data_IF_537757754337
#
_entry.id   IF_537757754337
#
_cell.length_a   1.000
_cell.length_b   1.000
_cell.length_c   1.000
_cell.angle_alpha   90.00
_cell.angle_beta   90.00
_cell.angle_gamma   90.00
#
_symmetry.space_group_name_H-M   'P 1'
#
loop_
_entity.id
_entity.type
_entity.pdbx_description
1 polymer ?
#
# COMPACT_ATOMS: atom_id res chain seq x y z
N UNK A 1 22.26 14.55 26.43
CA UNK A 1 22.19 13.65 27.75
C UNK A 1 20.64 12.96 28.36
N UNK A 2 21.30 11.54 28.47
CA UNK A 2 19.85 10.88 28.80
C UNK A 2 18.83 10.33 28.57
N UNK A 3 18.02 10.26 27.54
CA UNK A 3 17.21 9.90 26.81
C UNK A 3 16.38 8.10 26.76
N UNK A 4 17.68 7.66 26.75
CA UNK A 4 17.91 6.35 26.91
C UNK A 4 17.70 5.61 27.68
N UNK A 5 18.01 5.88 28.95
CA UNK A 5 17.84 5.17 30.20
C UNK A 5 16.52 4.25 30.76
N UNK A 6 15.70 5.25 30.14
CA UNK A 6 13.72 5.10 30.78
C UNK A 6 13.27 3.93 30.00
N UNK A 7 13.01 3.64 29.02
CA UNK A 7 12.10 2.85 28.31
C UNK A 7 12.85 1.12 28.65
N UNK A 8 13.19 0.35 29.08
CA UNK A 8 13.16 -0.39 29.23
C UNK A 8 11.95 -1.79 29.09
N UNK A 9 12.35 -2.38 27.75
CA UNK A 9 11.21 -3.22 27.22
C UNK A 9 10.76 -3.79 28.40
N UNK A 10 9.06 -4.58 28.49
CA UNK A 10 8.46 -4.92 29.43
C UNK A 10 8.78 -6.45 29.20
N UNK A 11 8.94 -7.25 30.13
CA UNK A 11 9.53 -9.07 30.83
C UNK A 11 8.64 -9.57 30.52
N UNK A 12 6.88 -9.23 30.52
CA UNK A 12 6.47 -10.53 30.28
C UNK A 12 5.87 -9.90 28.76
N UNK A 13 5.78 -11.46 27.82
CA UNK A 13 5.63 -11.98 26.91
C UNK A 13 4.56 -11.30 25.55
N UNK A 14 3.52 -10.69 26.02
CA UNK A 14 2.35 -10.41 25.60
C UNK A 14 2.46 -8.72 25.42
N UNK A 15 3.19 -8.12 26.25
CA UNK A 15 3.66 -6.77 26.63
C UNK A 15 4.73 -6.27 25.60
N UNK A 16 5.71 -7.19 25.58
CA UNK A 16 6.81 -7.14 25.01
C UNK A 16 6.42 -7.09 23.11
N UNK A 17 5.60 -8.42 23.11
CA UNK A 17 4.76 -8.24 21.67
C UNK A 17 3.92 -6.46 21.77
N UNK A 18 3.41 -5.92 22.73
CA UNK A 18 3.11 -5.20 22.08
C UNK A 18 3.75 -3.88 22.20
N UNK A 19 4.59 -4.01 23.02
CA UNK A 19 6.06 -2.48 22.92
C UNK A 19 6.25 -2.92 21.56
N UNK A 20 6.52 -3.89 20.78
CA UNK A 20 7.19 -4.55 19.90
C UNK A 20 5.87 -4.07 18.25
N UNK A 21 5.04 -4.27 18.96
CA UNK A 21 3.82 -3.82 17.68
C UNK A 21 3.90 -2.61 16.85
N UNK A 22 4.67 -2.58 15.72
CA UNK A 22 4.92 -1.81 14.63
C UNK A 22 3.81 -0.80 13.85
N UNK A 23 3.78 0.02 13.69
CA UNK A 23 2.77 0.50 12.65
C UNK A 23 2.81 0.12 11.00
N UNK A 24 4.15 -0.43 10.85
CA UNK A 24 3.76 -1.75 9.37
C UNK A 24 3.06 -2.44 9.47
N UNK A 25 2.52 -3.52 10.74
CA UNK A 25 1.51 -4.36 10.73
C UNK A 25 0.79 -3.71 9.67
N UNK A 26 -0.37 -2.74 9.45
CA UNK A 26 -0.85 -1.68 9.02
C UNK A 26 -0.89 -2.34 7.04
N UNK A 27 0.13 -2.90 6.56
CA UNK A 27 0.75 -3.19 5.69
C UNK A 27 -0.55 -4.31 5.60
N UNK A 28 -0.13 -5.61 6.30
CA UNK A 28 -1.02 -7.07 6.17
C UNK A 28 -2.67 -6.70 5.74
N UNK A 29 -3.31 -5.36 6.38
CA UNK A 29 -4.73 -5.48 5.58
C UNK A 29 -4.71 -4.57 4.31
N UNK A 30 -4.11 -3.70 4.05
CA UNK A 30 -3.64 -3.20 3.11
C UNK A 30 -3.19 -3.75 1.65
N UNK A 31 -2.91 -4.66 1.96
CA UNK A 31 -2.36 -5.68 0.47
C UNK A 31 -3.76 -6.99 0.45
N UNK A 32 -4.28 -7.30 1.74
CA UNK A 32 -5.40 -8.25 1.73
C UNK A 32 -6.66 -6.97 0.86
N UNK A 33 -6.61 -6.31 1.67
CA UNK A 33 -7.96 -5.25 1.11
C UNK A 33 -8.04 -5.03 -0.53
N UNK A 34 -6.73 -4.61 -1.11
CA UNK A 34 -6.57 -4.18 -2.34
C UNK A 34 -7.04 -6.29 -3.41
N UNK A 35 -6.91 -6.88 -2.57
CA UNK A 35 -6.96 -8.68 -3.54
C UNK A 35 -8.38 -8.71 -3.17
N UNK A 36 -9.08 -8.37 -2.57
CA UNK A 36 -10.73 -8.54 -2.35
C UNK A 36 -11.32 -7.41 -3.36
N UNK A 37 -10.49 -6.39 -3.42
CA UNK A 37 -11.20 -5.64 -4.73
C UNK A 37 -11.18 -6.38 -6.39
N UNK A 38 -10.00 -6.52 -6.53
CA UNK A 38 -9.75 -7.13 -7.94
C UNK A 38 -10.30 -8.78 -7.96
N UNK A 39 -10.23 -9.02 -7.11
CA UNK A 39 -10.93 -10.65 -7.16
C UNK A 39 -12.60 -10.42 -7.70
N UNK A 40 -13.34 -8.98 -6.73
CA UNK A 40 -14.62 -9.20 -6.86
C UNK A 40 -14.59 -8.27 -8.53
N UNK A 41 -13.68 -7.92 -9.30
CA UNK A 41 -14.12 -7.36 -10.55
C UNK A 41 -13.56 -7.76 -11.58
N UNK A 42 -12.65 -8.77 -11.42
CA UNK A 42 -12.47 -9.84 -12.38
C UNK A 42 -13.23 -9.98 -13.74
N UNK A 43 -12.82 -9.91 -15.03
CA UNK A 43 -13.81 -10.54 -16.01
C UNK A 43 -14.19 -11.95 -15.91
N UNK A 44 -13.33 -12.57 -15.54
CA UNK A 44 -13.23 -14.24 -16.00
C UNK A 44 -13.84 -14.88 -14.44
N UNK A 45 -15.02 -14.99 -14.28
CA UNK A 45 -15.51 -14.91 -12.79
C UNK A 45 -16.21 -16.62 -13.16
N UNK A 46 -16.16 -17.15 -11.73
CA UNK A 46 -16.86 -18.56 -11.44
C UNK A 46 -17.70 -18.44 -10.08
N UNK A 47 -18.29 -19.37 -9.84
CA UNK A 47 -19.57 -19.40 -9.25
C UNK A 47 -19.31 -18.99 -7.44
N UNK A 48 -17.83 -19.13 -7.31
CA UNK A 48 -17.16 -18.65 -5.90
C UNK A 48 -16.72 -17.83 -5.69
N UNK A 49 -16.13 -16.97 -6.79
CA UNK A 49 -14.89 -15.85 -7.34
C UNK A 49 -15.45 -14.96 -5.87
N UNK A 50 -16.55 -14.38 -6.53
CA UNK A 50 -17.25 -13.41 -5.58
C UNK A 50 -17.32 -13.46 -3.80
N UNK A 51 -17.86 -14.79 -3.67
CA UNK A 51 -17.61 -15.33 -2.40
C UNK A 51 -16.39 -15.61 -1.93
N UNK A 52 -15.70 -15.54 -2.68
CA UNK A 52 -14.04 -15.50 -1.93
C UNK A 52 -13.35 -14.28 -1.85
N UNK A 53 -13.85 -13.56 -2.59
CA UNK A 53 -13.64 -11.61 -2.83
C UNK A 53 -14.61 -11.15 -1.18
N UNK A 54 -15.60 -11.62 -1.10
CA UNK A 54 -16.14 -11.15 0.34
C UNK A 54 -15.63 -11.53 1.44
N UNK A 55 -14.90 -12.97 1.58
CA UNK A 55 -14.60 -13.64 2.62
C UNK A 55 -13.30 -12.84 2.98
N UNK A 56 -12.21 -12.62 1.54
CA UNK A 56 -10.81 -11.83 1.91
C UNK A 56 -11.21 -10.16 2.50
N UNK A 57 -12.87 -9.98 2.32
CA UNK A 57 -13.06 -8.48 2.42
C UNK A 57 -13.40 -7.84 4.09
N UNK A 58 -14.30 -9.47 4.15
CA UNK A 58 -14.75 -9.66 5.62
C UNK A 58 -12.93 -9.77 6.61
N UNK A 59 -12.19 -10.61 6.06
CA UNK A 59 -11.06 -10.61 7.15
C UNK A 59 -10.09 -9.70 6.86
N UNK A 60 -10.68 -8.82 5.98
CA UNK A 60 -9.62 -7.40 5.51
C UNK A 60 -9.84 -6.43 6.51
N UNK A 61 -11.49 -6.17 7.17
CA UNK A 61 -12.00 -5.51 7.92
C UNK A 61 -11.40 -5.96 9.82
N UNK A 62 -11.51 -7.23 10.13
CA UNK A 62 -11.32 -7.94 11.12
C UNK A 62 -9.89 -7.47 11.40
N UNK A 63 -9.16 -7.45 10.30
CA UNK A 63 -7.40 -7.79 10.43
C UNK A 63 -7.42 -6.03 10.72
N UNK A 64 -7.80 -5.18 10.00
CA UNK A 64 -7.76 -3.81 10.38
C UNK A 64 -7.84 -3.51 12.06
N UNK A 65 -9.27 -3.90 12.36
CA UNK A 65 -9.97 -3.65 13.98
C UNK A 65 -9.15 -3.99 14.59
N UNK A 66 -8.53 -5.12 14.48
CA UNK A 66 -7.70 -5.96 15.27
C UNK A 66 -6.30 -5.17 15.64
N UNK A 67 -5.37 -4.67 14.59
CA UNK A 67 -4.49 -4.22 14.48
C UNK A 67 -4.36 -2.56 14.87
N UNK A 68 -5.91 -2.05 14.80
CA UNK A 68 -6.02 -0.47 15.19
C UNK A 68 -5.91 -0.62 16.75
N UNK A 69 -7.33 -1.66 17.18
CA UNK A 69 -7.08 -2.44 18.75
C UNK A 69 -5.91 -2.36 19.37
N UNK A 70 -4.99 -2.97 18.96
CA UNK A 70 -3.51 -3.37 19.48
C UNK A 70 -2.88 -2.33 19.30
N UNK A 71 -2.92 -1.56 18.46
CA UNK A 71 -1.98 -0.41 18.27
C UNK A 71 -2.60 1.02 19.21
N UNK A 72 -3.77 1.20 19.22
CA UNK A 72 -4.53 2.08 20.35
C UNK A 72 -3.95 1.78 21.59
N UNK A 73 -4.16 0.19 22.13
CA UNK A 73 -3.11 -0.15 23.38
C UNK A 73 -1.89 0.18 23.55
N UNK A 74 -1.19 -0.22 22.71
CA UNK A 74 0.27 0.45 22.74
C UNK A 74 0.14 2.09 22.42
N UNK A 75 -0.35 2.74 22.04
CA UNK A 75 -0.53 4.38 22.68
C UNK A 75 -0.78 4.81 24.16
N UNK A 76 -2.05 3.91 24.35
CA UNK A 76 -2.37 4.49 25.79
C UNK A 76 -1.25 3.92 26.61
N UNK A 77 -0.90 2.20 26.78
CA UNK A 77 -0.33 1.74 27.77
C UNK A 77 1.51 2.48 27.96
N UNK A 78 2.36 2.63 26.71
CA UNK A 78 3.39 2.76 26.60
C UNK A 78 3.98 4.22 25.64
N UNK A 79 2.52 5.78 25.70
CA UNK A 79 3.07 6.62 25.09
C UNK A 79 4.34 6.59 25.01
N UNK A 80 5.42 7.33 25.77
CA UNK A 80 6.76 7.63 25.42
C UNK A 80 7.79 7.09 24.68
N UNK A 81 7.33 5.91 24.53
CA UNK A 81 8.01 4.79 23.65
C UNK A 81 7.40 4.76 22.26
N UNK A 82 6.08 5.01 22.20
CA UNK A 82 5.68 5.29 20.74
C UNK A 82 5.67 6.66 20.46
N UNK A 83 5.80 7.65 21.22
CA UNK A 83 6.14 8.69 20.77
C UNK A 83 8.06 9.00 19.69
N UNK A 84 8.64 8.31 21.22
CA UNK A 84 10.41 7.70 20.84
C UNK A 84 10.20 7.35 19.60
N UNK A 85 9.57 6.28 18.88
CA UNK A 85 9.39 5.62 17.52
C UNK A 85 9.25 6.53 16.45
N UNK A 86 8.03 7.33 16.63
CA UNK A 86 7.79 8.35 15.77
C UNK A 86 8.74 9.40 15.33
N UNK A 87 9.54 9.68 16.40
CA UNK A 87 10.14 11.03 16.27
C UNK A 87 11.88 10.09 15.77
N UNK A 88 12.00 9.15 15.67
CA UNK A 88 13.52 8.07 15.39
C UNK A 88 12.94 7.39 14.29
N UNK A 89 11.67 6.61 13.86
CA UNK A 89 12.28 5.83 12.55
C UNK A 89 11.43 6.66 11.67
N UNK A 90 11.56 6.83 11.04
CA UNK A 90 10.31 6.96 9.29
C UNK A 90 9.65 5.92 9.01
N UNK A 91 10.41 4.76 9.22
CA UNK A 91 9.08 3.54 8.67
C UNK A 91 8.02 3.68 9.35
N UNK A 92 8.15 3.97 10.87
CA UNK A 92 6.93 3.84 11.36
C UNK A 92 6.14 4.72 11.53
N UNK A 93 6.68 6.77 10.80
CA UNK A 93 5.54 7.34 10.68
C UNK A 93 4.98 7.02 9.43
N UNK A 94 5.90 7.02 8.48
CA UNK A 94 5.03 6.57 6.83
C UNK A 94 3.66 5.34 6.97
N UNK A 95 4.24 4.06 7.43
CA UNK A 95 3.17 3.03 7.61
C UNK A 95 2.05 2.97 8.55
N UNK A 96 1.64 4.64 8.72
CA UNK A 96 0.37 4.77 9.67
C UNK A 96 -0.70 5.38 8.79
N UNK A 97 0.13 6.23 7.14
CA UNK A 97 -0.70 6.47 6.26
C UNK A 97 -1.78 4.65 5.82
N UNK A 98 -0.75 3.80 6.45
CA UNK A 98 -1.57 2.26 5.89
C UNK A 98 -3.10 1.83 6.33
N UNK A 99 -3.20 2.76 7.16
CA UNK A 99 -4.69 2.68 8.14
C UNK A 99 -5.83 2.95 7.11
N UNK A 100 -5.32 4.40 6.46
CA UNK A 100 -5.98 5.41 5.28
C UNK A 100 -6.29 4.26 4.09
N UNK A 101 -5.21 4.05 3.67
CA UNK A 101 -5.48 3.03 2.60
C UNK A 101 -5.77 1.52 2.50
N UNK A 102 -5.89 0.76 3.43
CA UNK A 102 -6.81 0.03 3.60
C UNK A 102 -7.86 -0.32 3.83
N UNK A 103 -8.41 1.36 4.93
CA UNK A 103 -9.84 2.07 4.65
C UNK A 103 -10.37 2.08 4.00
N UNK A 104 -9.37 2.93 2.47
CA UNK A 104 -9.70 3.16 1.27
C UNK A 104 -10.39 1.60 0.49
N UNK A 105 -9.81 0.26 0.34
CA UNK A 105 -9.59 -1.23 0.11
C UNK A 105 -11.04 -1.46 0.76
N UNK A 106 -11.27 -1.26 1.81
CA UNK A 106 -12.40 -1.44 2.42
C UNK A 106 -13.66 -0.84 1.76
N UNK A 107 -13.86 0.42 1.72
CA UNK A 107 -15.16 1.47 1.72
C UNK A 107 -15.45 1.19 -0.14
N UNK A 108 -14.69 0.70 -0.74
CA UNK A 108 -14.18 0.23 -2.22
C UNK A 108 -14.78 -1.08 -2.52
N UNK A 109 -14.57 -1.92 -1.54
CA UNK A 109 -15.54 -3.26 -1.51
C UNK A 109 -17.15 -2.82 -1.10
N UNK A 110 -17.11 -2.13 -0.27
CA UNK A 110 -18.27 -2.13 0.66
C UNK A 110 -19.04 -0.96 -0.48
N UNK A 111 -18.73 -0.27 -1.30
CA UNK A 111 -19.30 0.56 -2.82
C UNK A 111 -19.92 -0.65 -3.74
N UNK A 112 -18.57 -1.22 -4.14
CA UNK A 112 -19.45 -2.46 -5.00
C UNK A 112 -20.56 -3.57 -4.93
N UNK A 113 -20.44 -3.46 -3.75
CA UNK A 113 -21.45 -5.01 -3.15
C UNK A 113 -22.97 -3.92 -2.55
N UNK A 114 -22.68 -2.61 -1.76
CA UNK A 114 -23.73 -1.97 -1.42
C UNK A 114 -24.37 -0.49 -1.64
N UNK A 115 -23.27 -0.30 -2.37
CA UNK A 115 -23.27 1.18 -3.80
C UNK A 115 -24.88 1.52 -3.34
N UNK A 116 -25.74 0.33 -3.66
CA UNK A 116 -26.98 1.07 -3.84
C UNK A 116 -27.91 1.15 -2.37
N UNK A 117 -27.64 0.33 -1.47
CA UNK A 117 -28.31 0.42 -0.31
C UNK A 117 -28.04 1.64 0.49
N UNK A 118 -26.78 1.61 1.08
CA UNK A 118 -25.56 1.98 1.78
C UNK A 118 -24.73 3.46 1.18
N UNK A 119 -24.77 3.85 -0.41
CA UNK A 119 -24.01 4.72 -0.81
C UNK A 119 -23.99 6.10 -0.11
N UNK A 120 -25.00 6.35 0.98
CA UNK A 120 -24.62 7.80 1.71
C UNK A 120 -23.50 7.98 2.91
N UNK A 121 -23.83 6.60 3.31
CA UNK A 121 -22.84 6.11 4.90
C UNK A 121 -21.63 5.92 3.87
N UNK A 122 -21.20 5.18 2.81
CA UNK A 122 -19.34 4.89 2.09
C UNK A 122 -19.16 5.82 1.73
N UNK A 123 -20.16 7.00 1.56
CA UNK A 123 -19.80 8.75 1.27
C UNK A 123 -18.89 9.39 2.16
N UNK A 124 -19.77 8.62 3.51
CA UNK A 124 -19.50 9.69 4.56
C UNK A 124 -18.38 9.37 5.36
N UNK A 125 -18.08 7.90 5.12
CA UNK A 125 -17.17 7.16 5.58
C UNK A 125 -15.91 7.73 4.62
N UNK A 126 -15.92 7.31 3.61
CA UNK A 126 -15.11 7.97 2.44
C UNK A 126 -14.54 9.65 2.84
N UNK A 127 -15.33 10.71 3.12
CA UNK A 127 -14.69 11.63 3.30
C UNK A 127 -13.87 11.87 4.93
N UNK A 128 -14.05 10.93 6.05
CA UNK A 128 -13.07 10.80 7.25
C UNK A 128 -11.76 10.21 6.42
N UNK A 129 -12.13 8.91 5.79
CA UNK A 129 -10.75 8.54 4.79
C UNK A 129 -10.22 10.08 4.17
N UNK A 130 -10.62 10.42 3.11
CA UNK A 130 -9.79 11.51 2.35
C UNK A 130 -9.27 12.58 3.47
N UNK A 131 -10.02 13.03 4.56
CA UNK A 131 -9.43 13.48 5.74
C UNK A 131 -8.34 13.27 6.50
N UNK A 132 -8.11 11.57 6.81
CA UNK A 132 -7.14 11.35 7.05
C UNK A 132 -5.89 11.44 5.82
N UNK A 133 -6.25 10.97 4.98
CA UNK A 133 -5.14 10.67 3.53
C UNK A 133 -4.52 11.84 3.06
N UNK A 134 -5.06 13.06 2.97
CA UNK A 134 -4.81 14.27 3.13
C UNK A 134 -3.86 14.72 4.51
N UNK A 135 -4.22 14.45 5.19
CA UNK A 135 -3.31 14.70 6.42
C UNK A 135 -1.89 13.87 6.53
N UNK A 136 -2.60 12.55 6.39
CA UNK A 136 -0.96 11.72 5.83
C UNK A 136 0.12 12.47 5.35
N UNK A 137 -0.98 12.80 3.96
CA UNK A 137 0.22 13.75 2.99
C UNK A 137 0.40 15.10 3.33
N UNK A 138 0.20 15.87 4.41
CA UNK A 138 0.73 17.10 4.58
C UNK A 138 1.75 16.72 5.85
N UNK A 139 1.29 16.09 6.60
CA UNK A 139 2.29 15.86 7.91
C UNK A 139 3.46 15.29 8.07
N UNK A 140 2.86 13.51 7.36
CA UNK A 140 3.81 12.95 7.40
C UNK A 140 5.54 13.48 6.59
N UNK A 141 5.24 13.88 5.39
CA UNK A 141 6.70 14.36 4.91
C UNK A 141 7.33 15.74 5.19
N UNK A 142 6.21 16.42 5.96
CA UNK A 142 6.90 17.70 6.89
C UNK A 142 7.59 17.00 8.53
N UNK A 143 6.89 15.83 8.85
CA UNK A 143 7.65 15.59 10.36
C UNK A 143 8.86 15.09 9.41
N UNK A 144 9.19 14.04 8.91
CA UNK A 144 10.60 14.10 7.76
C UNK A 144 11.35 14.98 7.65
N UNK A 145 10.91 15.63 6.94
CA UNK A 145 11.86 17.37 6.66
C UNK A 145 12.20 17.70 7.76
N UNK A 146 11.20 18.18 8.96
CA UNK A 146 12.17 18.50 9.86
C UNK A 146 12.28 18.20 11.41
N UNK A 147 11.11 17.09 11.67
CA UNK A 147 11.76 16.36 12.61
C UNK A 147 12.81 14.93 12.57
N UNK A 148 12.91 14.40 11.91
CA UNK A 148 13.81 13.38 11.35
C UNK A 148 14.83 13.37 10.16
N UNK A 149 14.92 14.35 10.49
CA UNK A 149 16.47 14.99 9.38
C UNK A 149 17.81 13.92 9.55
N UNK A 150 17.37 12.98 9.01
CA UNK A 150 18.42 11.61 8.67
C UNK A 150 19.45 12.63 7.88
N UNK A 151 20.76 12.53 8.92
CA UNK A 151 22.37 12.60 8.36
C UNK A 151 22.95 11.85 7.35
N UNK A 152 21.43 11.02 6.81
CA UNK A 152 21.77 9.94 5.39
C UNK A 152 20.92 10.72 4.65
N UNK A 153 22.60 10.97 3.61
CA UNK A 153 22.03 11.82 2.29
C UNK A 153 21.32 10.68 1.06
N UNK A 154 20.56 9.62 1.68
CA UNK A 154 19.99 8.83 0.73
C UNK A 154 18.58 8.94 1.40
N UNK A 155 17.27 9.61 0.66
CA UNK A 155 15.84 9.04 0.88
C UNK A 155 15.64 7.45 0.62
N UNK A 156 15.19 6.94 1.24
CA UNK A 156 14.54 5.60 1.89
C UNK A 156 13.19 5.87 0.74
N UNK A 157 12.42 4.70 -0.26
CA UNK A 157 10.71 4.78 -1.18
C UNK A 157 10.16 4.96 -0.02
N UNK A 158 10.21 4.27 1.14
CA UNK A 158 8.84 4.37 1.78
C UNK A 158 8.21 5.86 2.51
N UNK A 159 9.26 6.96 1.73
CA UNK A 159 9.01 8.00 2.04
C UNK A 159 7.22 8.25 1.01
N UNK A 160 7.58 8.11 0.00
CA UNK A 160 6.39 7.17 -1.09
C UNK A 160 4.76 7.50 -0.37
N UNK A 161 4.68 7.09 0.47
CA UNK A 161 3.68 6.01 1.40
C UNK A 161 2.42 6.60 1.08
N UNK A 162 2.77 8.20 1.83
CA UNK A 162 1.69 9.21 2.03
C UNK A 162 1.25 9.47 0.96
N UNK A 163 2.32 9.91 -0.08
CA UNK A 163 0.66 9.68 -1.72
C UNK A 163 0.31 8.90 -2.22
N UNK A 164 1.05 8.04 -1.73
CA UNK A 164 -0.01 6.73 -2.53
C UNK A 164 -1.48 6.53 -1.45
N UNK A 165 -1.40 7.65 -0.20
CA UNK A 165 -2.81 7.17 0.62
C UNK A 165 -3.52 8.26 -0.30
N UNK A 166 -3.58 9.37 -0.84
CA UNK A 166 -3.87 10.21 -1.30
C UNK A 166 -4.45 9.73 -2.71
N UNK A 167 -3.49 9.11 -3.65
CA UNK A 167 -3.88 8.50 -5.16
C UNK A 167 -4.74 6.99 -4.54
N UNK A 168 -4.92 6.68 -3.31
CA UNK A 168 -5.58 5.81 -3.23
C UNK A 168 -7.38 6.14 -2.92
N UNK A 169 -6.93 7.16 -2.11
CA UNK A 169 -8.23 7.82 -1.49
C UNK A 169 -8.79 8.25 -2.94
N UNK A 170 -8.47 8.85 -3.90
CA UNK A 170 -8.60 9.40 -4.80
C UNK A 170 -9.32 8.60 -5.71
N UNK A 171 -8.88 7.09 -6.06
CA UNK A 171 -9.50 6.12 -6.60
C UNK A 171 -10.97 5.53 -5.79
N UNK A 172 -10.86 5.54 -4.77
CA UNK A 172 -11.95 5.66 -3.58
C UNK A 172 -13.09 6.48 -4.07
N UNK A 173 -12.82 7.42 -4.41
CA UNK A 173 -14.33 8.71 -4.97
C UNK A 173 -14.38 8.26 -6.04
N UNK A 174 -13.78 7.76 -6.79
CA UNK A 174 -13.87 7.37 -8.46
C UNK A 174 -14.99 6.41 -8.33
N UNK A 175 -14.59 5.27 -7.31
CA UNK A 175 -15.41 4.07 -7.54
C UNK A 175 -16.72 4.36 -6.82
N UNK A 176 -16.76 5.29 -5.69
CA UNK A 176 -17.61 5.81 -4.78
C UNK A 176 -18.59 6.14 -5.93
N UNK A 177 -18.23 7.36 -6.43
CA UNK A 177 -19.09 7.82 -7.69
C UNK A 177 -19.97 7.56 -8.35
N UNK A 178 -18.91 6.06 -9.16
CA UNK A 178 -19.06 5.61 -10.41
C UNK A 178 -20.24 4.35 -9.57
N UNK A 179 -20.60 4.20 -8.76
CA UNK A 179 -20.97 2.83 -8.59
C UNK A 179 -22.02 3.06 -7.01
N UNK A 180 -22.00 3.97 -6.28
CA UNK A 180 -22.95 4.35 -5.41
C UNK A 180 -24.06 5.22 -5.76
N UNK A 181 -25.48 5.30 -5.72
CA UNK A 181 -26.44 5.93 -5.97
C UNK A 181 -26.35 6.49 -4.64
N UNK A 182 -25.57 7.82 -5.16
CA UNK A 182 -25.31 9.14 -4.81
C UNK A 182 -26.38 10.97 -5.58
N UNK A 183 -26.47 11.32 -4.68
CA UNK A 183 -27.05 12.56 -5.74
C UNK A 183 -26.08 13.04 -6.92
N UNK A 184 -26.02 14.20 -7.63
CA UNK A 184 -24.99 14.21 -8.52
C UNK A 184 -24.21 15.70 -7.99
N UNK A 185 -25.06 16.16 -7.32
CA UNK A 185 -24.42 17.43 -5.91
C UNK A 185 -23.61 17.18 -5.15
N UNK A 186 -23.35 15.76 -4.65
CA UNK A 186 -22.53 15.11 -3.45
C UNK A 186 -21.62 14.42 -4.28
N UNK A 187 -21.63 14.12 -5.06
CA UNK A 187 -20.73 13.43 -6.11
C UNK A 187 -19.62 14.48 -6.87
N UNK A 188 -19.94 15.37 -7.36
CA UNK A 188 -19.30 16.41 -7.78
C UNK A 188 -18.22 16.91 -7.18
N UNK A 189 -18.27 16.93 -5.54
CA UNK A 189 -16.98 17.76 -5.06
C UNK A 189 -16.33 16.87 -4.72
N UNK A 190 -16.57 15.67 -4.93
CA UNK A 190 -16.02 14.07 -4.21
C UNK A 190 -15.37 13.91 -5.78
N UNK A 191 -15.84 14.00 -6.80
CA UNK A 191 -14.73 13.86 -7.99
C UNK A 191 -13.91 14.84 -8.27
N UNK A 192 -14.24 15.89 -7.78
CA UNK A 192 -13.19 17.20 -7.71
C UNK A 192 -11.86 17.22 -6.54
N UNK A 193 -12.43 16.90 -5.46
CA UNK A 193 -11.61 16.66 -4.31
C UNK A 193 -10.35 15.20 -4.98
N UNK A 194 -11.22 14.59 -5.35
CA UNK A 194 -10.23 13.31 -5.59
C UNK A 194 -8.94 13.64 -7.17
N UNK A 195 -9.82 14.89 -8.07
CA UNK A 195 -8.55 14.94 -9.01
C UNK A 195 -7.45 15.72 -7.84
N UNK A 196 -8.04 16.33 -7.15
CA UNK A 196 -6.68 17.40 -6.41
C UNK A 196 -6.05 16.37 -5.94
N UNK A 197 -6.49 15.32 -5.14
CA UNK A 197 -5.60 14.48 -4.82
C UNK A 197 -4.57 14.11 -5.58
N UNK A 198 -5.31 13.56 -6.47
CA UNK A 198 -4.20 13.09 -7.90
C UNK A 198 -3.13 14.00 -8.32
N UNK A 199 -3.83 15.45 -8.01
CA UNK A 199 -2.80 16.46 -8.62
C UNK A 199 -1.81 16.43 -7.49
N UNK A 200 -1.75 16.35 -6.29
CA UNK A 200 -0.77 16.52 -5.19
C UNK A 200 -0.31 14.97 -5.27
N UNK A 201 -0.70 14.05 -5.06
CA UNK A 201 -0.07 12.67 -5.35
C UNK A 201 0.85 12.38 -6.27
N UNK A 202 0.57 12.58 -7.16
CA UNK A 202 1.23 12.13 -9.08
C UNK A 202 2.47 12.84 -9.10
N UNK A 203 2.44 14.27 -9.10
CA UNK A 203 3.37 15.80 -8.62
C UNK A 203 4.60 15.47 -7.81
N UNK A 204 4.39 14.94 -6.40
CA UNK A 204 5.16 14.64 -5.73
C UNK A 204 6.15 13.26 -5.54
N UNK A 205 4.93 12.59 -6.02
CA UNK A 205 5.59 10.70 -6.62
C UNK A 205 6.70 11.45 -7.78
N UNK A 206 6.18 12.34 -9.04
CA UNK A 206 7.46 12.30 -10.27
C UNK A 206 8.79 12.88 -9.38
N UNK A 207 7.96 13.75 -7.98
CA UNK A 207 9.68 14.72 -7.89
C UNK A 207 10.65 13.71 -6.71
N UNK A 208 9.67 12.81 -6.26
CA UNK A 208 10.54 12.27 -5.59
C UNK A 208 11.24 11.12 -6.01
N UNK A 209 10.59 10.62 -7.33
CA UNK A 209 11.04 9.56 -8.32
C UNK A 209 12.22 10.12 -8.83
N UNK A 210 12.54 10.83 -9.46
CA UNK A 210 13.40 12.01 -9.58
C UNK A 210 14.32 11.93 -9.16
N UNK A 211 14.09 12.42 -7.72
CA UNK A 211 15.64 12.21 -6.44
C UNK A 211 16.34 10.88 -6.47
N UNK A 212 15.43 10.14 -6.29
CA UNK A 212 15.75 8.81 -6.48
C UNK A 212 16.59 8.53 -7.57
N UNK A 213 15.93 8.38 -8.51
CA UNK A 213 16.73 8.67 -9.93
C UNK A 213 18.28 9.38 -9.65
N UNK A 214 17.96 10.39 -9.21
CA UNK A 214 19.35 11.35 -9.73
C UNK A 214 20.38 10.33 -8.35
N UNK A 215 19.88 9.51 -7.30
CA UNK A 215 20.42 8.66 -6.21
C UNK A 215 21.07 8.10 -6.56
N UNK A 216 20.75 7.22 -7.75
CA UNK A 216 21.25 6.03 -8.32
C UNK A 216 22.30 5.91 -9.41
N UNK A 217 22.56 6.95 -10.13
CA UNK A 217 23.46 8.19 -10.79
C UNK A 217 24.86 8.17 -9.83
N UNK A 218 24.63 8.61 -8.57
CA UNK A 218 25.42 8.53 -7.81
C UNK A 218 26.21 7.61 -7.22
N UNK A 219 25.72 6.78 -7.34
CA UNK A 219 26.14 5.28 -6.53
C UNK A 219 27.30 4.14 -7.29
N UNK A 220 27.70 4.09 -6.32
CA UNK A 220 29.13 3.14 -6.85
C UNK A 220 29.07 1.98 -6.85
N UNK A 221 28.03 1.29 -5.77
CA UNK A 221 27.27 -0.11 -5.37
C UNK A 221 26.02 -0.35 -4.84
N UNK A 222 25.10 -1.34 -5.25
CA UNK A 222 23.79 -1.45 -4.44
C UNK A 222 24.06 -2.48 -3.72
N UNK A 223 23.67 -2.18 -2.71
CA UNK A 223 23.39 -3.23 -1.38
C UNK A 223 21.67 -4.00 -1.85
N UNK A 224 21.82 -5.21 -1.38
CA UNK A 224 20.64 -6.31 -1.75
C UNK A 224 18.98 -5.89 -1.47
N UNK A 225 19.34 -4.89 -0.43
CA UNK A 225 18.25 -4.13 0.12
C UNK A 225 17.38 -2.51 -0.68
N UNK A 226 18.34 -2.25 -1.59
CA UNK A 226 18.39 -1.20 -2.15
C UNK A 226 17.05 -1.73 -3.44
N UNK A 227 17.78 -2.17 -4.15
CA UNK A 227 17.00 -3.08 -5.34
C UNK A 227 15.81 -3.68 -5.09
N UNK A 228 15.01 -4.11 -4.45
CA UNK A 228 14.31 -3.93 -4.37
C UNK A 228 13.00 -2.53 -3.71
N UNK A 229 13.47 -1.45 -3.47
CA UNK A 229 13.39 -0.58 -3.21
C UNK A 229 12.41 -0.12 -4.99
N UNK A 230 13.45 -0.07 -5.99
CA UNK A 230 13.23 0.03 -7.26
C UNK A 230 11.29 -0.34 -7.37
N UNK A 231 11.03 -1.45 -6.90
CA UNK A 231 9.32 -1.64 -7.32
C UNK A 231 8.42 -0.85 -7.18
N UNK A 232 9.22 -0.25 -5.56
CA UNK A 232 7.73 0.91 -4.78
C UNK A 232 7.23 2.03 -5.90
N UNK A 233 7.90 2.43 -6.91
CA UNK A 233 7.84 3.34 -7.64
C UNK A 233 6.84 3.30 -8.39
N UNK A 234 6.75 2.02 -8.80
CA UNK A 234 5.67 1.23 -10.08
C UNK A 234 4.08 1.80 -9.07
N UNK A 235 3.94 1.74 -7.84
CA UNK A 235 2.83 1.77 -7.11
C UNK A 235 1.53 3.01 -7.00
N UNK A 236 2.44 3.88 -6.73
CA UNK A 236 2.12 5.29 -7.45
C UNK A 236 1.17 5.61 -8.25
N UNK A 237 2.29 4.50 -9.14
CA UNK A 237 2.11 4.89 -10.44
C UNK A 237 0.64 4.35 -11.35
N UNK A 238 0.51 3.06 -10.80
CA UNK A 238 -0.51 1.75 -10.73
C UNK A 238 -1.92 2.46 -10.45
N UNK A 239 -1.43 2.87 -9.25
CA UNK A 239 -2.73 3.53 -7.88
C UNK A 239 -3.44 5.06 -8.60
N UNK A 240 -2.56 5.58 -9.70
CA UNK A 240 -2.97 7.01 -10.49
C UNK A 240 -3.59 6.68 -11.44
N UNK A 241 -3.03 5.48 -11.86
CA UNK A 241 -3.73 4.86 -13.32
C UNK A 241 -5.49 4.31 -13.07
N UNK A 242 -5.34 3.90 -11.84
CA UNK A 242 -7.10 3.00 -11.68
C UNK A 242 -7.83 4.70 -11.11
N UNK A 243 -6.81 5.16 -10.18
CA UNK A 243 -7.91 6.74 -9.87
C UNK A 243 -8.24 7.39 -10.82
N UNK A 244 -7.63 7.80 -12.29
CA UNK A 244 -7.69 8.72 -13.55
C UNK A 244 -9.03 7.31 -14.35
N UNK A 245 -9.01 6.71 -13.92
CA UNK A 245 -9.85 5.35 -15.13
C UNK A 245 -11.27 5.34 -14.30
N UNK A 246 -11.16 5.22 -13.17
CA UNK A 246 -12.41 5.28 -11.98
C UNK A 246 -13.20 6.92 -11.90
N UNK A 247 -12.61 8.09 -11.79
CA UNK A 247 -13.05 9.07 -12.22
C UNK A 247 -12.95 9.51 -13.35
N UNK A 248 -13.17 9.34 -14.49
CA UNK A 248 -12.95 8.98 -15.79
C UNK A 248 -14.44 8.60 -15.64
N UNK A 249 -14.67 7.64 -15.55
CA UNK A 249 -16.48 6.63 -15.51
C UNK A 249 -17.15 7.17 -14.95
N UNK A 250 -16.53 8.08 -13.52
CA UNK A 250 -17.70 8.80 -12.42
C UNK A 250 -18.31 9.86 -13.16
N UNK A 251 -17.44 10.99 -14.18
CA UNK A 251 -17.94 11.76 -14.72
C UNK A 251 -18.66 11.32 -16.20
N UNK A 252 -18.11 10.46 -16.59
CA UNK A 252 -19.57 9.79 -17.84
C UNK A 252 -20.56 9.12 -17.30
N UNK A 253 -20.43 8.49 -16.21
CA UNK A 253 -21.62 8.36 -15.93
C UNK A 253 -23.14 9.61 -15.35
N UNK A 254 -22.49 10.91 -16.38
CA UNK A 254 -23.85 11.32 -16.02
C UNK A 254 -23.88 12.85 -14.89
N UNK A 255 -22.75 12.51 -13.70
CA UNK A 255 -22.72 13.42 -12.53
C UNK A 255 -22.31 14.74 -13.13
N UNK A 256 -21.56 15.09 -14.14
CA UNK A 256 -21.28 16.39 -14.84
C UNK A 256 -22.95 17.30 -15.90
N UNK A 257 -23.40 16.62 -16.51
CA UNK A 257 -24.32 16.65 -17.22
C UNK A 257 -26.11 16.95 -15.99
N UNK A 258 -25.67 16.48 -14.99
CA UNK A 258 -26.93 16.77 -14.21
C UNK A 258 -26.46 17.72 -13.21
N UNK A 259 -25.35 18.14 -13.27
CA UNK A 259 -25.03 19.59 -12.37
C UNK A 259 -24.80 20.57 -13.10
N UNK A 260 -24.96 20.27 -14.33
CA UNK A 260 -24.31 21.85 -15.26
C UNK A 260 -24.78 23.21 -14.42
N UNK A 261 -23.55 23.36 -13.84
CA UNK A 261 -23.25 24.64 -13.80
C UNK A 261 -21.49 25.24 -14.12
N UNK A 262 -21.58 26.03 -14.63
CA UNK A 262 -19.90 26.80 -15.08
C UNK A 262 -19.65 26.26 -16.39
N UNK A 263 -17.91 26.60 -16.85
CA UNK A 263 -17.91 25.75 -18.12
C UNK A 263 -17.19 24.21 -18.10
N UNK A 264 -16.59 23.60 -17.03
CA UNK A 264 -16.06 22.54 -16.68
C UNK A 264 -17.19 21.33 -16.20
N UNK A 265 -18.36 22.09 -15.53
CA UNK A 265 -19.31 21.02 -14.82
C UNK A 265 -20.61 20.57 -15.35
N UNK A 266 -20.70 20.85 -16.68
CA UNK A 266 -21.65 20.54 -18.15
C UNK A 266 -21.35 19.04 -18.97
N UNK A 267 -22.74 19.42 -19.15
CA UNK A 267 -22.62 17.83 -20.61
C UNK A 267 -21.40 17.35 -21.61
N UNK A 268 -21.21 18.59 -21.79
CA UNK A 268 -20.40 18.75 -23.41
C UNK A 268 -18.86 19.04 -22.51
N UNK A 269 -18.58 18.88 -21.17
CA UNK A 269 -17.42 18.74 -20.98
C UNK A 269 -17.05 17.33 -20.64
N UNK A 270 -17.93 16.51 -20.34
CA UNK A 270 -18.52 15.12 -19.83
C UNK A 270 -17.20 14.20 -20.31
N UNK A 271 -17.33 14.30 -21.14
CA UNK A 271 -16.93 12.89 -22.79
C UNK A 271 -15.22 13.26 -22.95
N UNK A 272 -15.07 14.66 -23.15
CA UNK A 272 -13.88 14.78 -23.51
C UNK A 272 -12.74 14.27 -22.29
N UNK A 273 -13.47 15.37 -21.14
CA UNK A 273 -12.71 15.24 -19.96
C UNK A 273 -12.62 13.85 -19.49
N UNK A 274 -13.49 13.01 -19.60
CA UNK A 274 -13.03 11.47 -19.42
C UNK A 274 -12.46 10.55 -19.85
N UNK A 275 -12.25 11.19 -21.41
CA UNK A 275 -11.14 9.93 -22.18
C UNK A 275 -10.14 10.81 -22.23
N UNK A 276 -9.65 12.27 -21.96
CA UNK A 276 -8.39 12.44 -21.29
C UNK A 276 -7.61 12.02 -19.85
N UNK A 277 -9.07 11.83 -18.92
CA UNK A 277 -8.48 11.05 -18.13
C UNK A 277 -7.79 9.72 -18.12
N UNK A 278 -8.94 8.71 -18.70
CA UNK A 278 -8.68 7.79 -19.12
C UNK A 278 -7.30 7.65 -19.81
N UNK A 279 -6.74 8.62 -20.50
CA UNK A 279 -5.48 8.41 -21.51
C UNK A 279 -4.36 8.51 -20.90
N UNK A 280 -4.43 9.77 -19.72
CA UNK A 280 -3.34 9.96 -18.94
C UNK A 280 -2.97 9.20 -18.49
N UNK A 281 -4.63 8.37 -17.57
CA UNK A 281 -4.17 7.06 -16.63
C UNK A 281 -3.20 5.76 -17.59
N UNK A 282 -3.35 5.71 -18.59
CA UNK A 282 -2.71 5.02 -19.39
C UNK A 282 -1.14 5.29 -20.22
N UNK A 283 -0.78 6.28 -20.22
CA UNK A 283 0.30 7.32 -19.96
C UNK A 283 0.97 6.71 -18.43
N UNK A 284 0.41 7.28 -17.43
CA UNK A 284 0.77 6.92 -16.18
C UNK A 284 1.04 5.44 -15.98
N UNK A 285 0.28 4.44 -16.56
CA UNK A 285 0.29 2.94 -16.50
C UNK A 285 1.45 2.86 -16.95
N UNK A 286 1.75 3.12 -18.45
CA UNK A 286 3.51 3.32 -19.17
C UNK A 286 4.81 3.61 -18.65
N UNK A 287 4.34 4.55 -17.73
CA UNK A 287 5.54 4.99 -16.63
C UNK A 287 5.83 4.00 -15.53
N UNK A 288 4.32 3.91 -14.94
CA UNK A 288 4.87 2.08 -14.17
C UNK A 288 5.02 1.13 -14.88
N UNK A 289 5.30 1.10 -15.82
CA UNK A 289 5.87 -0.49 -16.47
C UNK A 289 7.40 -0.22 -16.67
N UNK A 290 7.76 0.62 -16.97
CA UNK A 290 9.07 1.04 -17.35
C UNK A 290 10.07 0.69 -15.62
N UNK A 291 9.30 1.47 -14.65
CA UNK A 291 9.70 0.88 -13.14
C UNK A 291 9.80 -0.45 -12.82
N UNK A 292 8.98 -0.97 -13.51
CA UNK A 292 8.70 -2.64 -13.10
C UNK A 292 9.80 -3.18 -14.15
N UNK A 293 10.35 -2.84 -15.20
CA UNK A 293 11.36 -3.38 -16.49
C UNK A 293 12.34 -3.22 -15.42
N UNK A 294 12.90 -1.97 -15.52
CA UNK A 294 13.92 -1.38 -14.83
C UNK A 294 14.39 -2.03 -13.07
N UNK A 295 13.34 -2.16 -12.19
CA UNK A 295 13.49 -3.09 -11.51
C UNK A 295 14.18 -4.56 -11.46
N UNK A 296 13.12 -5.33 -12.77
CA UNK A 296 13.79 -6.62 -12.88
C UNK A 296 14.83 -6.67 -13.62
N UNK A 297 15.20 -5.69 -14.07
CA UNK A 297 16.65 -5.83 -14.73
C UNK A 297 17.84 -5.28 -13.51
N UNK A 298 17.28 -4.57 -12.82
CA UNK A 298 18.00 -4.25 -11.24
C UNK A 298 18.03 -5.99 -10.43
N UNK A 299 17.27 -6.28 -10.34
CA UNK A 299 17.40 -7.68 -9.41
C UNK A 299 18.36 -8.45 -10.45
N UNK A 300 18.03 -8.87 -11.51
CA UNK A 300 18.71 -10.32 -12.84
C UNK A 300 20.36 -9.46 -12.48
N UNK A 301 20.44 -8.17 -12.80
CA UNK A 301 22.35 -7.92 -13.18
C UNK A 301 22.58 -7.91 -11.50
N UNK A 302 21.93 -7.74 -10.26
CA UNK A 302 22.53 -8.19 -8.72
C UNK A 302 22.62 -9.23 -8.46
N UNK A 303 21.48 -9.99 -8.93
CA UNK A 303 22.05 -11.61 -8.71
C UNK A 303 22.89 -12.34 -9.64
N UNK A 304 23.14 -11.82 -10.42
CA UNK A 304 24.11 -12.40 -11.97
C UNK A 304 25.42 -11.73 -10.82
N UNK A 305 26.03 -10.57 -10.65
CA UNK A 305 26.71 -9.86 -10.44
C UNK A 305 27.81 -10.05 -8.81
N UNK A 306 26.62 -10.77 -7.83
CA UNK A 306 27.36 -10.87 -6.40
C UNK A 306 28.10 -12.07 -6.39
N UNK A 307 29.42 -11.99 -5.90
CA UNK A 307 30.05 -13.15 -5.67
C UNK A 307 29.92 -13.90 -4.84
N UNK A 308 29.27 -15.31 -5.09
CA UNK A 308 28.37 -15.82 -4.07
C UNK A 308 26.84 -16.70 -4.51
N UNK A 309 26.26 -16.07 -5.94
CA UNK A 309 24.99 -16.52 -5.66
C UNK A 309 23.94 -16.34 -5.19
N UNK A 310 22.63 -17.05 -5.82
CA UNK A 310 21.84 -17.16 -4.99
C UNK A 310 22.32 -17.56 -3.09
N UNK A 311 22.98 -17.80 -3.26
CA UNK A 311 23.70 -19.25 -1.90
C UNK A 311 23.76 -17.85 -0.76
N UNK A 312 24.70 -16.62 -1.07
CA UNK A 312 25.00 -15.76 -0.08
C UNK A 312 23.94 -14.42 0.35
N UNK A 313 22.99 -14.94 -0.59
CA UNK A 313 21.52 -13.77 -0.66
C UNK A 313 21.34 -13.39 0.80
N UNK A 314 21.90 -12.93 2.03
CA UNK A 314 20.93 -12.73 3.51
C UNK A 314 19.84 -11.37 2.96
N UNK A 315 18.79 -12.58 2.78
CA UNK A 315 17.50 -12.18 3.15
C UNK A 315 17.44 -11.13 3.96
N UNK A 316 17.15 -9.77 3.60
CA UNK A 316 16.87 -8.46 4.20
C UNK A 316 15.20 -8.14 4.06
N UNK A 317 14.90 -6.97 5.61
CA UNK A 317 13.64 -6.24 5.01
C UNK A 317 12.69 -5.95 3.90
N UNK A 318 14.15 -5.75 2.86
CA UNK A 318 13.27 -4.99 1.72
C UNK A 318 13.08 -6.14 0.53
N UNK A 319 12.63 -7.30 1.11
CA UNK A 319 12.03 -8.46 -0.16
C UNK A 319 10.30 -8.12 0.07
N UNK A 320 9.76 -7.17 0.50
CA UNK A 320 8.29 -7.35 0.90
C UNK A 320 7.92 -5.99 0.21
N UNK A 321 8.47 -5.00 -0.88
CA UNK A 321 8.59 -3.88 -1.38
C UNK A 321 8.26 -4.25 -2.78
N UNK A 322 7.57 -6.13 -3.27
CA UNK A 322 7.87 -6.61 -4.40
C UNK A 322 6.18 -6.83 -4.18
N UNK A 323 5.60 -7.03 -3.68
CA UNK A 323 4.28 -7.26 -3.34
C UNK A 323 3.47 -5.86 -3.27
N UNK A 324 4.09 -4.59 -3.17
CA UNK A 324 3.12 -3.73 -2.24
C UNK A 324 3.18 -3.72 -0.85
N UNK A 325 3.98 -2.17 -0.77
CA UNK A 325 5.33 -2.18 0.26
C UNK A 325 4.83 -2.44 1.56
N UNK A 326 5.98 -2.92 2.31
CA UNK A 326 6.70 -2.75 3.86
C UNK A 326 5.97 -3.79 4.72
N UNK A 327 6.46 -4.88 4.89
CA UNK A 327 6.37 -5.52 6.46
C UNK A 327 7.98 -6.15 7.08
N UNK A 328 8.50 -5.46 7.44
CA UNK A 328 9.31 -5.64 8.57
C UNK A 328 9.17 -6.95 8.98
N UNK A 329 8.92 -8.15 8.66
CA UNK A 329 8.80 -9.74 9.38
C UNK A 329 9.08 -10.74 8.66
N UNK A 330 10.17 -11.24 8.12
CA UNK A 330 10.68 -12.42 8.41
C UNK A 330 11.85 -12.84 8.06
N UNK A 331 12.91 -12.78 9.15
CA UNK A 331 14.33 -13.39 9.29
C UNK A 331 13.83 -14.90 9.63
N UNK A 332 14.46 -15.54 8.66
CA UNK A 332 15.25 -17.24 8.96
C UNK A 332 14.61 -18.56 8.42
N UNK A 333 13.48 -18.12 7.41
CA UNK A 333 13.48 -19.36 6.68
C UNK A 333 13.80 -18.79 4.61
N UNK A 334 15.06 -18.88 4.68
CA UNK A 334 15.20 -19.30 3.12
C UNK A 334 15.69 -20.26 2.99
N UNK A 335 15.08 -21.16 2.05
CA UNK A 335 15.10 -22.85 1.43
C UNK A 335 14.06 -23.00 0.05
N UNK A 336 13.66 -21.90 -0.02
CA UNK A 336 12.67 -22.58 -1.46
C UNK A 336 12.29 -21.64 -2.65
N UNK A 337 13.34 -21.71 -3.38
CA UNK A 337 13.14 -21.86 -4.96
C UNK A 337 12.75 -20.96 -5.65
N UNK A 338 13.41 -20.51 -6.88
CA UNK A 338 13.36 -19.32 -8.09
C UNK A 338 11.98 -18.83 -8.58
N UNK A 339 10.84 -19.83 -8.09
CA UNK A 339 9.42 -19.17 -7.74
C UNK A 339 8.94 -18.37 -6.82
N UNK A 340 9.18 -18.40 -5.77
CA UNK A 340 8.90 -17.61 -5.21
C UNK A 340 9.77 -15.91 -5.34
N UNK A 341 10.68 -15.94 -6.18
CA UNK A 341 11.42 -14.67 -6.96
C UNK A 341 10.55 -14.31 -8.07
N UNK A 342 9.84 -15.26 -8.70
CA UNK A 342 8.45 -14.42 -9.38
C UNK A 342 7.06 -13.89 -8.93
N UNK A 343 7.49 -14.54 -7.95
CA UNK A 343 5.78 -14.27 -7.05
C UNK A 343 5.75 -12.94 -6.20
N UNK A 344 6.96 -12.40 -6.59
CA UNK A 344 7.66 -11.40 -5.80
C UNK A 344 7.37 -10.21 -6.20
N UNK A 345 7.45 -10.65 -7.93
CA UNK A 345 7.10 -9.41 -8.88
C UNK A 345 5.84 -8.59 -9.27
N UNK A 346 4.69 -8.89 -8.03
CA UNK A 346 3.17 -8.53 -8.49
C UNK A 346 2.83 -7.12 -7.26
N UNK A 347 2.07 -6.19 -8.07
CA UNK A 347 1.81 -4.90 -7.63
C UNK A 347 0.10 -5.12 -7.74
N UNK A 348 -0.69 -5.44 -6.57
CA UNK A 348 -2.03 -5.70 -6.87
C UNK A 348 -2.29 -3.84 -7.25
N UNK A 349 -2.12 -2.77 -6.90
CA UNK A 349 -2.18 -1.59 -7.68
C UNK A 349 -2.07 -1.90 -9.12
N UNK A 350 -1.12 -2.14 -9.74
CA UNK A 350 -0.48 -2.34 -11.29
C UNK A 350 -1.52 -3.21 -12.00
N UNK A 351 -1.71 -3.98 -11.09
CA UNK A 351 -2.95 -4.98 -11.41
C UNK A 351 -4.48 -4.91 -11.54
N UNK A 352 -4.78 -3.85 -10.65
CA UNK A 352 -6.13 -3.58 -10.50
C UNK A 352 -6.33 -2.51 -11.98
N UNK A 353 -5.03 -1.91 -12.00
CA UNK A 353 -5.07 -1.02 -13.29
C UNK A 353 -5.24 -1.78 -14.70
N UNK A 354 -4.62 -2.89 -14.52
CA UNK A 354 -5.08 -3.78 -15.77
C UNK A 354 -6.08 -4.70 -15.85
N UNK A 355 -6.63 -4.95 -14.93
CA UNK A 355 -8.33 -5.14 -14.83
C UNK A 355 -8.68 -3.94 -15.53
N UNK A 356 -8.83 -3.04 -15.17
CA UNK A 356 -9.99 -1.89 -14.85
C UNK A 356 -9.69 -1.81 -16.77
N UNK A 357 -8.62 -1.56 -17.37
CA UNK A 357 -8.22 -1.52 -18.85
C UNK A 357 -8.84 -2.76 -19.42
N UNK A 358 -9.19 -4.19 -19.11
CA UNK A 358 -9.57 -5.16 -19.71
C UNK A 358 -10.75 -4.48 -19.83
N UNK A 359 -11.26 -4.20 -18.70
CA UNK A 359 -12.75 -3.71 -18.65
C UNK A 359 -13.11 -2.55 -20.01
N UNK A 360 -12.43 -1.67 -19.69
CA UNK A 360 -12.68 -0.29 -20.55
C UNK A 360 -12.24 -0.33 -21.81
N UNK A 361 -11.34 -1.16 -22.33
CA UNK A 361 -11.07 -1.59 -24.07
C UNK A 361 -11.25 -2.72 -24.55
N UNK A 362 -12.24 -3.40 -23.45
CA UNK A 362 -12.81 -4.32 -24.00
C UNK A 362 -11.77 -5.58 -24.39
N UNK A 363 -10.49 -5.37 -24.43
CA UNK A 363 -9.15 -6.40 -24.94
C UNK A 363 -9.08 -7.99 -23.56
N UNK A 364 -9.07 -8.70 -24.32
CA UNK A 364 -8.60 -10.09 -24.16
C UNK A 364 -7.67 -10.17 -23.88
N UNK A 365 -6.68 -9.42 -24.13
CA UNK A 365 -5.12 -9.32 -23.98
C UNK A 365 -4.60 -8.85 -22.32
N UNK A 366 -6.06 -7.72 -22.26
CA UNK A 366 -5.77 -7.32 -20.84
C UNK A 366 -6.76 -8.39 -19.70
N UNK A 367 -7.65 -8.86 -20.40
CA UNK A 367 -7.88 -9.92 -18.91
C UNK A 367 -7.56 -10.82 -19.05
N UNK A 368 -6.62 -11.36 -20.31
CA UNK A 368 -5.99 -12.49 -19.65
C UNK A 368 -4.52 -12.31 -19.39
N UNK A 369 -4.38 -10.99 -19.20
CA UNK A 369 -2.78 -10.65 -18.14
C UNK A 369 -3.24 -10.02 -17.32
N UNK A 370 -4.32 -9.31 -16.89
CA UNK A 370 -4.18 -8.85 -15.64
C UNK A 370 -4.96 -10.30 -14.92
N UNK A 371 -5.52 -11.56 -15.38
CA UNK A 371 -6.09 -12.98 -15.01
C UNK A 371 -4.45 -13.82 -14.25
N UNK A 372 -3.51 -13.50 -15.12
CA UNK A 372 -2.37 -13.66 -14.69
C UNK A 372 -1.89 -13.39 -13.63
N UNK A 373 -1.84 -11.93 -13.83
CA UNK A 373 -1.00 -11.35 -12.70
C UNK A 373 -1.90 -11.75 -11.11
N UNK A 374 -3.09 -11.49 -11.03
CA UNK A 374 -4.04 -11.80 -9.78
C UNK A 374 -3.98 -13.31 -9.87
N UNK A 375 -3.34 -14.16 -10.53
CA UNK A 375 -3.53 -15.55 -9.70
C UNK A 375 -1.93 -15.58 -8.80
N UNK A 376 -0.93 -14.86 -9.51
CA UNK A 376 0.68 -15.07 -9.04
C UNK A 376 -0.24 -14.05 -7.51
N UNK A 377 -0.70 -12.69 -7.57
CA UNK A 377 -0.87 -12.45 -6.84
C UNK A 377 -1.28 -13.22 -5.19
N UNK A 378 -2.54 -13.89 -5.66
CA UNK A 378 -3.26 -14.75 -4.54
C UNK A 378 -2.52 -15.79 -4.17
N UNK A 379 -1.67 -16.22 -4.84
CA UNK A 379 -0.31 -17.49 -4.73
C UNK A 379 0.52 -16.75 -3.73
N UNK A 380 1.02 -15.50 -4.06
CA UNK A 380 2.38 -14.73 -3.28
C UNK A 380 1.65 -14.97 -2.07
N UNK A 381 0.29 -14.00 -1.86
CA UNK A 381 -0.32 -13.37 -0.59
C UNK A 381 -0.65 -14.73 0.26
N UNK A 382 -1.19 -16.10 -0.03
CA UNK A 382 -1.03 -17.39 0.70
C UNK A 382 0.06 -17.67 1.35
N UNK A 383 1.06 -17.62 0.56
CA UNK A 383 2.72 -17.58 1.14
C UNK A 383 2.14 -16.89 2.56
N UNK A 384 2.77 -15.43 2.17
CA UNK A 384 2.97 -14.80 3.08
C UNK A 384 1.84 -14.71 4.32
N UNK A 385 0.98 -14.91 4.12
CA UNK A 385 -0.12 -15.47 5.19
C UNK A 385 0.49 -16.17 6.15
N UNK A 386 0.42 -17.68 5.39
CA UNK A 386 1.19 -18.71 6.24
C UNK A 386 2.30 -18.83 6.92
N UNK A 387 3.14 -17.45 5.99
CA UNK A 387 4.45 -17.78 7.03
C UNK A 387 4.36 -16.40 8.11
N UNK A 388 3.29 -15.53 7.61
CA UNK A 388 3.18 -14.35 9.04
C UNK A 388 2.23 -15.06 10.24
N UNK A 389 1.73 -16.18 9.78
CA UNK A 389 1.17 -17.10 10.64
C UNK A 389 1.73 -17.56 11.50
N UNK A 390 2.94 -18.39 11.03
CA UNK A 390 3.85 -19.60 11.61
C UNK A 390 4.58 -17.84 12.17
N UNK A 391 4.93 -17.25 11.80
CA UNK A 391 5.78 -16.00 12.27
C UNK A 391 5.14 -15.85 14.02
N UNK A 392 3.82 -15.39 13.56
CA UNK A 392 3.00 -15.09 15.10
C UNK A 392 2.76 -15.94 15.88
N UNK A 393 2.99 -17.18 15.93
CA UNK A 393 2.54 -18.38 16.62
C UNK A 393 4.17 -18.47 16.91
N UNK A 394 4.91 -18.45 16.57
CA UNK A 394 6.52 -18.42 17.11
C UNK A 394 7.19 -17.43 17.60
N UNK A 395 6.44 -16.32 17.73
CA UNK A 395 6.70 -14.88 18.48
C UNK A 395 7.79 -14.33 17.98
N UNK A 396 8.46 -15.08 16.97
CA UNK A 396 9.69 -14.11 16.77
C UNK A 396 8.71 -12.57 15.75
N UNK A 397 7.92 -12.98 15.61
CA UNK A 397 7.32 -11.56 14.84
C UNK A 397 7.37 -10.00 15.58
N UNK A 398 7.14 -10.57 17.04
CA UNK A 398 7.24 -9.46 17.90
C UNK A 398 8.33 -9.59 18.93
N UNK A 399 9.78 -9.83 18.56
CA UNK A 399 11.26 -9.74 18.43
C UNK A 399 11.16 -10.91 20.08
N UNK A 400 10.16 -12.06 20.17
CA UNK A 400 10.45 -13.48 20.84
C UNK A 400 11.18 -14.36 20.30
N UNK A 401 12.44 -13.82 20.48
CA UNK A 401 13.28 -15.40 20.42
C UNK A 401 13.38 -16.19 21.12
N UNK A 402 12.75 -16.46 22.55
CA UNK A 402 12.57 -17.09 23.19
C UNK A 402 10.86 -18.02 23.63
N UNK A 403 10.36 -17.48 22.84
CA UNK A 403 8.35 -18.01 21.89
C UNK A 403 8.04 -17.20 23.27
N UNK A 404 6.74 -17.52 23.42
CA UNK A 404 5.63 -16.75 24.11
C UNK A 404 5.67 -17.16 25.65
N UNK A 405 6.46 -18.23 26.22
CA UNK A 405 6.24 -19.09 27.34
C UNK A 405 7.36 -18.54 28.07
N UNK A 406 8.48 -17.48 27.77
CA UNK A 406 9.53 -16.96 28.60
C UNK A 406 9.50 -15.96 29.08
N UNK A 407 9.76 -15.49 30.23
CA UNK A 407 10.06 -13.92 30.61
C UNK A 407 11.16 -13.61 30.28
N UNK A 408 11.27 -12.58 29.62
CA UNK A 408 12.33 -11.85 28.98
C UNK A 408 13.22 -10.81 29.99
N UNK A 409 14.10 -11.02 30.45
CA UNK A 409 15.10 -10.06 31.30
C UNK A 409 16.13 -9.85 30.71
N UNK A 410 16.07 -7.99 29.99
CA UNK A 410 16.72 -7.51 29.64
C UNK A 410 17.82 -7.10 30.54
N UNK A 411 17.77 -7.31 31.90
CA UNK A 411 18.67 -6.51 33.06
C UNK A 411 20.14 -7.29 33.25
N UNK A 412 20.28 -8.57 32.64
CA UNK A 412 20.98 -9.41 32.58
C UNK A 412 22.41 -9.42 31.72
N UNK A 413 23.58 -8.72 31.55
CA UNK A 413 24.60 -8.83 30.46
C UNK A 413 24.51 -10.68 30.49
N UNK A 414 24.73 -10.38 28.72
CA UNK A 414 24.63 -11.45 28.32
C UNK A 414 25.86 -12.10 28.45
N UNK A 415 25.63 -13.27 28.98
CA UNK A 415 27.35 -14.07 29.47
C UNK A 415 27.65 -14.07 28.32
N UNK A 416 29.02 -13.91 27.64
CA UNK A 416 29.86 -14.52 26.60
C UNK A 416 29.89 -16.08 26.70
N UNK A 417 29.11 -16.86 26.28
CA UNK A 417 29.70 -18.18 25.94
C UNK A 417 30.06 -18.54 24.47
#
# INVERSE_FOLDING_TARGET
>A
MSDQGDLLPPAGPLSRALWNFSSLWFIVPQGTGIIAVILYRLKYQFNGLKTLATIVWIYTIVQLGLFLILYLLRIFLHPRHVQHQLRNKTIETSCLCCISIAFTSILQMAALKYGDTSGLAIYILWWVNTGMAVLACLVIPFVHLKMQQSGKRHMQADTLMPFLAALTSAAGGGVICRVSRISPRLQVPAIIVSYLELGVGLALVAAFDTIILAQYFGRTFQTTDMVYQDMIMCGPCGQASVALQALGEAVQAGSFAAYDRGQLLTAKAADPFAFISHFIGLLIWGYGIFWWFFAILSICYTLYTQPGGLKRSRFTMSVWSVVFPWVRMLVSLVFLGGFLTMLRFLQGTFTNAAVEFGRLMDSPTFDVFSTALLLLLVIGWIIIQILTLKGIVTGRVFGLDHGWRKRYDDRRPVKEA
#
